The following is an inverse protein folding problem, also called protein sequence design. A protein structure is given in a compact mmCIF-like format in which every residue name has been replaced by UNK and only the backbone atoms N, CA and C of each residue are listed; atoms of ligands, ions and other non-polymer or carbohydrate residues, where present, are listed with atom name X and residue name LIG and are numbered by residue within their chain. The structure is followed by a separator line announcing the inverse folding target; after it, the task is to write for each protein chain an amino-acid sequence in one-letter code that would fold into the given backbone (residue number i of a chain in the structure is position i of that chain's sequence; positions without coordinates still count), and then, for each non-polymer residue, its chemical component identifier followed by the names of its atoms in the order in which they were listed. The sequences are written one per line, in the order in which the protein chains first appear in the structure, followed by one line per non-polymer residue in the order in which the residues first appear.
data_IF_076629933773
#
_entry.id   IF_076629933773
#
_cell.length_a   1.000
_cell.length_b   1.000
_cell.length_c   1.000
_cell.angle_alpha   90.00
_cell.angle_beta   90.00
_cell.angle_gamma   90.00
#
_symmetry.space_group_name_H-M   'P 1'
#
loop_
_entity.id
_entity.type
_entity.pdbx_description
1 polymer ?
#
# COMPACT_ATOMS: atom_id res chain seq x y z
N UNK A 1 9.59 -5.50 18.43
CA UNK A 1 10.83 -5.62 16.68
C UNK A 1 10.97 -4.32 16.08
N UNK A 2 11.76 -3.07 16.78
CA UNK A 2 11.46 -1.98 15.60
C UNK A 2 11.55 -2.14 14.46
N UNK A 3 11.16 -0.75 13.38
CA UNK A 3 11.00 -0.96 12.42
C UNK A 3 12.55 -1.30 11.63
N UNK A 4 13.71 -0.62 11.92
CA UNK A 4 15.50 -1.24 11.69
C UNK A 4 15.40 -2.79 11.69
N UNK A 5 14.58 -3.37 12.66
CA UNK A 5 14.92 -4.66 12.68
C UNK A 5 14.57 -5.85 11.35
N UNK A 6 13.11 -4.73 10.79
CA UNK A 6 12.82 -5.79 10.04
C UNK A 6 13.51 -5.26 8.59
N UNK A 7 14.14 -4.26 8.09
CA UNK A 7 15.22 -3.72 7.20
C UNK A 7 16.14 -5.05 6.78
N UNK A 8 16.98 -5.88 7.95
CA UNK A 8 17.10 -7.13 7.41
C UNK A 8 16.93 -8.46 7.05
N UNK A 9 15.28 -8.31 7.49
CA UNK A 9 14.72 -9.54 6.62
C UNK A 9 15.20 -9.65 5.01
N UNK A 10 15.22 -8.08 4.21
CA UNK A 10 15.70 -8.06 2.82
C UNK A 10 17.36 -7.84 2.50
N UNK A 11 17.99 -8.33 3.72
CA UNK A 11 19.53 -8.38 3.44
C UNK A 11 19.71 -9.70 2.27
N UNK A 12 20.49 -9.82 1.51
CA UNK A 12 21.09 -10.75 0.55
C UNK A 12 20.37 -10.85 -0.81
N UNK A 13 20.01 -12.03 -1.09
CA UNK A 13 19.55 -12.53 -2.44
C UNK A 13 17.85 -11.87 -2.57
N UNK A 14 17.41 -11.65 -3.62
CA UNK A 14 15.65 -12.20 -3.55
C UNK A 14 15.30 -13.27 -3.22
N UNK A 15 15.57 -14.12 -3.16
CA UNK A 15 15.21 -15.67 -2.60
C UNK A 15 15.48 -15.97 -1.15
N UNK A 16 16.46 -15.34 -0.60
CA UNK A 16 17.06 -15.23 0.68
C UNK A 16 15.98 -13.99 1.33
N UNK A 17 15.08 -12.93 0.50
CA UNK A 17 14.74 -11.76 1.13
C UNK A 17 13.17 -12.56 0.96
N UNK A 18 12.56 -13.23 0.11
CA UNK A 18 11.30 -14.13 0.50
C UNK A 18 11.16 -14.90 1.28
N UNK A 19 12.16 -15.56 1.51
CA UNK A 19 12.21 -16.69 2.31
C UNK A 19 11.84 -16.10 3.97
N UNK A 20 12.65 -14.78 4.51
CA UNK A 20 13.15 -13.88 5.57
C UNK A 20 11.53 -13.25 5.60
N UNK A 21 10.66 -13.01 4.61
CA UNK A 21 9.68 -12.41 4.49
C UNK A 21 8.67 -13.48 5.11
N UNK A 22 8.39 -14.36 4.54
CA UNK A 22 7.66 -16.03 4.94
C UNK A 22 7.54 -16.15 6.04
N UNK A 23 8.78 -16.23 6.73
CA UNK A 23 8.72 -16.52 7.79
C UNK A 23 8.42 -15.58 8.61
N UNK A 24 8.62 -14.48 8.84
CA UNK A 24 7.89 -13.54 9.73
C UNK A 24 6.28 -13.36 9.15
N UNK A 25 5.99 -12.98 8.06
CA UNK A 25 4.71 -12.82 8.02
C UNK A 25 4.27 -14.35 8.67
N UNK A 26 4.41 -15.75 9.04
CA UNK A 26 3.39 -16.72 9.17
C UNK A 26 3.78 -16.17 10.82
N UNK A 27 4.72 -15.78 11.43
CA UNK A 27 4.35 -15.22 12.66
C UNK A 27 3.42 -14.10 13.08
N UNK A 28 3.23 -13.14 11.93
CA UNK A 28 2.30 -12.06 11.94
C UNK A 28 0.54 -12.36 12.04
N UNK A 29 0.20 -13.65 12.01
CA UNK A 29 -0.74 -14.53 12.14
C UNK A 29 -1.26 -14.62 13.37
N UNK A 30 0.35 -14.86 13.98
CA UNK A 30 0.19 -15.80 15.23
C UNK A 30 -0.11 -14.68 16.77
N UNK A 31 1.01 -13.50 16.34
CA UNK A 31 1.04 -12.24 17.31
C UNK A 31 0.61 -10.71 16.28
N UNK A 32 0.10 -9.69 17.60
CA UNK A 32 -0.30 -8.79 17.00
C UNK A 32 1.03 -7.70 16.84
N UNK A 33 1.85 -8.04 17.72
CA UNK A 33 2.94 -7.53 17.91
C UNK A 33 3.85 -7.45 16.52
N UNK A 34 4.35 -8.53 15.90
CA UNK A 34 4.42 -8.84 14.88
C UNK A 34 3.86 -8.06 13.70
N UNK A 35 2.61 -8.40 13.39
CA UNK A 35 1.66 -7.65 12.65
C UNK A 35 1.96 -6.23 12.59
N UNK A 36 1.50 -5.61 13.85
CA UNK A 36 2.16 -4.13 13.76
C UNK A 36 3.35 -3.77 13.19
N UNK A 37 4.64 -4.08 13.85
CA UNK A 37 6.12 -4.15 13.20
C UNK A 37 5.61 -4.25 11.41
N UNK A 38 5.27 -5.48 10.56
CA UNK A 38 5.15 -5.56 9.29
C UNK A 38 3.83 -4.43 8.86
N UNK A 39 2.86 -3.92 9.34
CA UNK A 39 2.25 -2.88 9.23
C UNK A 39 3.23 -1.84 8.98
N UNK A 40 4.12 -1.27 9.93
CA UNK A 40 4.91 -0.24 9.87
C UNK A 40 5.82 -0.17 8.67
N UNK A 41 6.05 -1.78 7.84
CA UNK A 41 7.44 -1.73 7.26
C UNK A 41 6.56 -1.99 6.17
N UNK A 42 5.38 -2.15 5.61
CA UNK A 42 4.67 -2.22 4.17
C UNK A 42 4.66 -1.33 3.59
N UNK A 43 5.33 0.17 3.84
CA UNK A 43 5.42 1.23 2.78
C UNK A 43 6.90 1.17 2.20
N UNK A 44 7.75 0.60 3.01
CA UNK A 44 9.00 -0.45 2.60
C UNK A 44 9.18 -1.06 1.99
N UNK A 45 8.16 -2.16 2.40
CA UNK A 45 8.07 -3.04 1.06
C UNK A 45 7.27 -3.15 0.11
N UNK A 46 6.36 -2.44 -0.10
CA UNK A 46 6.22 -1.94 -1.51
C UNK A 46 7.08 -0.93 -2.50
N UNK A 47 7.68 -0.05 -1.77
CA UNK A 47 9.30 0.84 -2.46
C UNK A 47 9.92 -0.26 -2.86
N UNK A 48 9.97 -1.44 -2.37
CA UNK A 48 11.34 -2.36 -2.89
C UNK A 48 10.89 -3.29 -4.20
N UNK A 49 9.21 -3.48 -4.03
CA UNK A 49 8.84 -4.31 -5.20
C UNK A 49 8.66 -3.85 -6.50
N UNK A 50 7.85 -2.26 -5.98
CA UNK A 50 7.50 -1.67 -6.70
C UNK A 50 8.09 -0.20 -7.10
N UNK A 51 9.01 0.05 -6.27
CA UNK A 51 9.85 1.39 -6.91
C UNK A 51 9.42 2.40 -6.06
N UNK A 52 10.32 3.82 -6.21
CA UNK A 52 9.92 4.85 -5.78
C UNK A 52 10.16 5.81 -7.04
N UNK A 53 10.45 7.00 -7.41
CA UNK A 53 10.46 8.11 -8.10
C UNK A 53 12.11 8.27 -8.41
N UNK A 54 12.95 7.39 -7.45
CA UNK A 54 14.38 7.68 -7.40
C UNK A 54 15.01 6.43 -7.42
N UNK A 55 14.14 5.33 -7.56
CA UNK A 55 14.82 3.83 -7.69
C UNK A 55 13.42 3.11 -8.59
N UNK A 56 13.85 1.98 -9.69
CA UNK A 56 13.42 0.47 -9.64
C UNK A 56 13.01 -0.25 -8.88
N UNK A 57 11.77 -0.66 -8.27
CA UNK A 57 11.24 -2.06 -7.97
C UNK A 57 12.27 -3.39 -8.19
N UNK A 58 12.00 -4.60 -7.60
CA UNK A 58 12.03 -5.75 -8.22
C UNK A 58 11.64 -6.72 -9.36
N UNK A 59 10.22 -6.04 -8.97
CA UNK A 59 9.17 -6.47 -10.44
C UNK A 59 9.48 -5.72 -11.52
N UNK A 60 10.29 -4.71 -12.07
CA UNK A 60 11.06 -3.82 -13.12
C UNK A 60 12.46 -3.98 -13.19
N UNK A 61 13.50 -5.30 -12.51
CA UNK A 61 14.32 -5.39 -12.82
C UNK A 61 14.50 -6.96 -13.53
N UNK A 62 15.85 -6.98 -14.59
CA UNK A 62 15.62 -8.65 -15.38
C UNK A 62 15.89 -9.26 -13.99
N UNK A 63 15.28 -10.34 -13.66
CA UNK A 63 15.71 -10.81 -12.64
C UNK A 63 15.84 -12.67 -13.41
N UNK A 64 16.71 -14.05 -12.70
CA UNK A 64 16.18 -15.04 -13.47
C UNK A 64 15.11 -15.73 -12.56
N UNK A 65 14.86 -17.17 -13.36
CA UNK A 65 13.61 -17.71 -13.24
C UNK A 65 13.77 -18.07 -11.43
N UNK A 66 15.11 -18.39 -11.09
CA UNK A 66 15.17 -18.69 -9.48
C UNK A 66 15.04 -17.24 -8.53
N UNK A 67 15.22 -16.25 -9.35
CA UNK A 67 14.46 -15.02 -8.26
C UNK A 67 12.87 -14.61 -8.43
N UNK A 68 12.45 -15.40 -9.93
CA UNK A 68 11.30 -15.01 -9.68
C UNK A 68 10.32 -15.55 -9.36
N UNK A 69 10.75 -17.00 -9.23
CA UNK A 69 9.80 -18.32 -8.44
C UNK A 69 9.04 -17.69 -7.26
N UNK A 70 10.10 -17.38 -6.48
CA UNK A 70 10.48 -17.03 -4.63
C UNK A 70 9.32 -15.86 -4.85
N UNK A 71 9.73 -14.76 -5.15
CA UNK A 71 8.58 -13.63 -5.32
C UNK A 71 7.65 -13.49 -5.89
N UNK A 72 7.40 -14.85 -7.07
CA UNK A 72 5.55 -14.40 -7.67
C UNK A 72 5.05 -15.75 -6.23
N UNK A 73 5.62 -16.81 -5.45
CA UNK A 73 4.94 -17.20 -4.51
C UNK A 73 4.91 -16.54 -3.29
N UNK A 74 5.38 -15.42 -2.82
CA UNK A 74 5.14 -14.86 -2.42
C UNK A 74 3.73 -13.68 -2.34
N UNK A 75 3.93 -12.82 -3.98
CA UNK A 75 2.83 -11.91 -3.69
C UNK A 75 1.59 -12.46 -4.76
N UNK A 76 1.43 -13.79 -4.91
CA UNK A 76 0.36 -14.35 -5.47
C UNK A 76 -0.86 -14.12 -5.24
N UNK A 77 -1.71 -13.93 -5.66
CA UNK A 77 -3.09 -14.08 -4.67
C UNK A 77 -3.36 -15.27 -3.33
N UNK A 78 -2.86 -16.17 -3.71
CA UNK A 78 -2.45 -16.88 -3.12
C UNK A 78 -1.29 -17.20 -1.99
N UNK A 79 -0.61 -16.56 -2.30
CA UNK A 79 0.56 -16.46 -1.48
C UNK A 79 0.58 -15.89 0.21
N UNK A 80 1.51 -16.09 0.90
CA UNK A 80 1.46 -15.42 2.30
C UNK A 80 1.44 -14.16 2.70
N UNK A 81 1.68 -13.42 1.71
CA UNK A 81 1.51 -12.09 1.76
C UNK A 81 0.42 -11.45 1.46
N UNK A 82 -0.60 -12.10 0.70
CA UNK A 82 -2.09 -11.67 0.11
C UNK A 82 -3.08 -12.43 0.99
N UNK A 83 -2.63 -13.37 1.67
CA UNK A 83 -2.92 -13.84 2.97
C UNK A 83 -3.27 -13.23 3.92
N UNK A 84 -2.05 -12.52 4.34
CA UNK A 84 -2.08 -11.94 5.70
C UNK A 84 -2.39 -10.72 5.63
N UNK A 85 -2.11 -9.94 4.41
CA UNK A 85 -2.72 -8.49 4.30
C UNK A 85 -4.65 -8.89 4.33
N UNK A 86 -5.27 -10.20 4.04
CA UNK A 86 -6.20 -10.19 3.80
C UNK A 86 -7.36 -10.72 5.27
N UNK A 87 -6.15 -11.22 5.69
CA UNK A 87 -6.66 -11.76 7.11
C UNK A 87 -6.87 -10.42 8.10
N UNK A 88 -6.24 -9.40 7.42
CA UNK A 88 -6.38 -7.60 8.93
C UNK A 88 -7.09 -7.00 7.87
N UNK A 89 -7.74 -7.36 7.06
CA UNK A 89 -8.54 -6.31 6.33
C UNK A 89 -9.30 -5.37 6.75
N UNK A 90 -10.29 -6.08 7.98
CA UNK A 90 -11.10 -4.91 8.40
C UNK A 90 -10.80 -4.91 10.50
N UNK A 91 -9.23 -4.93 9.94
CA UNK A 91 -8.76 -4.80 11.23
C UNK A 91 -8.32 -2.51 11.43
N UNK A 92 -9.07 -1.88 12.42
CA UNK A 92 -8.83 -0.60 12.76
C UNK A 92 -7.80 -0.33 12.92
N UNK A 93 -6.26 -1.02 13.79
CA UNK A 93 -5.54 -0.91 14.11
C UNK A 93 -4.29 -0.81 12.89
N UNK A 94 -5.09 -1.33 11.94
CA UNK A 94 -4.16 -1.13 10.39
C UNK A 94 -4.48 -0.49 9.08
N UNK A 95 -4.41 0.86 9.40
CA UNK A 95 -5.20 1.53 8.90
C UNK A 95 -3.55 2.90 8.63
N UNK A 96 -3.18 3.15 7.13
CA UNK A 96 -2.64 4.43 6.49
C UNK A 96 -3.65 5.65 6.23
N UNK A 97 -3.57 6.93 7.08
CA UNK A 97 -3.89 7.86 5.91
C UNK A 97 -2.94 8.18 4.73
N UNK A 98 -4.09 8.00 3.70
CA UNK A 98 -3.13 8.69 2.37
C UNK A 98 -3.37 9.93 2.35
N UNK A 99 -1.74 10.36 1.79
CA UNK A 99 -0.71 11.56 1.30
C UNK A 99 -1.66 12.13 0.49
N UNK A 100 -2.62 13.04 0.12
CA UNK A 100 -3.38 13.52 -1.07
C UNK A 100 -2.60 13.70 -1.88
N UNK A 101 -1.42 14.48 -2.08
CA UNK A 101 -0.41 14.38 -3.62
C UNK A 101 -0.07 12.99 -4.17
N UNK A 102 0.03 12.07 -3.68
CA UNK A 102 -0.30 10.93 -4.06
C UNK A 102 -1.31 10.23 -4.00
N UNK A 103 -2.59 10.72 -4.22
CA UNK A 103 -3.80 10.28 -5.28
C UNK A 103 -3.58 10.55 -7.06
N UNK A 104 -4.78 10.29 -7.42
CA UNK A 104 -5.33 10.84 -8.41
C UNK A 104 -5.60 11.89 -8.70
N UNK A 105 -5.30 12.62 -9.05
CA UNK A 105 -5.59 14.18 -9.19
C UNK A 105 -7.19 14.42 -9.55
N UNK A 106 -8.03 13.87 -9.90
CA UNK A 106 -9.16 13.89 -9.44
C UNK A 106 -10.03 13.61 -8.43
N UNK A 107 -9.18 12.32 -7.37
CA UNK A 107 -9.34 12.68 -5.75
C UNK A 107 -9.30 13.71 -5.27
N UNK A 108 -7.82 14.09 -5.45
CA UNK A 108 -6.91 15.11 -4.54
C UNK A 108 -8.40 16.10 -4.66
N UNK A 109 -8.69 16.78 -6.12
CA UNK A 109 -9.60 18.28 -5.72
C UNK A 109 -10.70 18.07 -5.31
N UNK A 110 -11.42 16.58 -4.93
CA UNK A 110 -12.64 16.39 -4.50
C UNK A 110 -12.36 16.15 -2.72
N UNK A 111 -11.48 16.31 -1.82
CA UNK A 111 -10.80 15.98 -0.55
C UNK A 111 -11.08 17.73 -0.03
N UNK A 112 -11.64 17.70 0.36
CA UNK A 112 -12.93 18.90 0.68
C UNK A 112 -13.79 19.09 1.48
N UNK A 113 -13.96 19.64 2.64
CA UNK A 113 -15.39 19.20 3.37
C UNK A 113 -16.82 19.48 2.80
N UNK A 114 -16.52 19.94 1.31
CA UNK A 114 -17.95 20.82 0.57
C UNK A 114 -18.22 19.67 -0.87
N UNK A 115 -16.94 18.83 -0.61
CA UNK A 115 -17.24 17.84 -2.34
C UNK A 115 -16.76 16.53 -1.68
N UNK A 116 -16.43 16.57 -0.66
CA UNK A 116 -16.14 14.78 -0.73
C UNK A 116 -17.38 13.66 -1.51
N UNK A 117 -18.33 14.02 -0.95
CA UNK A 117 -19.57 13.42 -1.21
C UNK A 117 -19.61 13.21 -3.17
N UNK A 118 -18.78 13.14 -3.44
CA UNK A 118 -18.59 13.52 -5.10
C UNK A 118 -17.61 12.08 -5.46
N UNK A 119 -16.96 11.85 -4.48
CA UNK A 119 -15.94 10.95 -4.49
C UNK A 119 -16.25 9.74 -5.33
N UNK A 120 -15.49 9.01 -5.86
CA UNK A 120 -15.81 7.50 -6.04
C UNK A 120 -16.44 6.04 -5.09
N UNK A 121 -17.49 6.03 -4.87
CA UNK A 121 -18.37 5.15 -3.97
C UNK A 121 -16.80 4.19 -3.18
N UNK A 122 -15.97 4.11 -4.00
CA UNK A 122 -14.25 2.91 -3.15
C UNK A 122 -13.71 3.89 -2.49
N UNK A 123 -13.46 5.58 -2.55
CA UNK A 123 -13.16 5.77 -1.69
C UNK A 123 -14.27 6.22 -0.89
N UNK A 124 -15.50 7.03 -0.93
CA UNK A 124 -16.09 7.27 0.41
C UNK A 124 -16.08 6.54 1.84
N UNK A 125 -16.32 4.91 1.20
CA UNK A 125 -15.91 4.28 2.60
C UNK A 125 -14.73 4.25 3.04
N UNK A 126 -14.08 5.00 2.30
CA UNK A 126 -12.78 5.46 3.37
C UNK A 126 -12.08 6.47 3.45
N UNK A 127 -13.25 7.38 3.71
CA UNK A 127 -13.07 8.86 3.75
C UNK A 127 -13.11 8.58 5.53
N UNK A 128 -12.25 9.27 6.32
CA UNK A 128 -11.98 9.90 7.93
C UNK A 128 -12.25 11.18 7.69
N UNK A 129 -13.12 12.09 8.54
CA UNK A 129 -13.63 13.30 8.46
C UNK A 129 -13.02 13.71 10.15
N UNK A 130 -12.15 14.52 9.94
CA UNK A 130 -11.42 15.38 10.99
C UNK A 130 -12.64 16.39 11.21
N UNK A 131 -12.61 16.60 12.70
CA UNK A 131 -13.97 17.09 12.92
C UNK A 131 -13.83 18.19 14.58
N UNK A 132 -13.42 19.53 14.76
CA UNK A 132 -13.50 20.37 15.65
C UNK A 132 -15.08 20.26 16.35
N UNK A 133 -14.51 20.69 17.49
CA UNK A 133 -16.08 21.27 18.45
C UNK A 133 -16.10 22.14 18.57
N UNK A 134 -17.20 22.62 18.15
CA UNK A 134 -17.39 24.68 18.68
C UNK A 134 -16.76 24.92 20.37
N UNK A 135 -16.47 26.27 20.24
CA UNK A 135 -15.71 26.34 22.10
C UNK A 135 -17.02 26.69 22.88
N UNK A 136 -16.77 26.21 23.83
CA UNK A 136 -17.62 25.87 25.46
C UNK A 136 -18.51 27.39 25.46
N UNK A 137 -19.92 27.52 24.77
CA UNK A 137 -20.50 28.72 25.02
C UNK A 137 -21.45 29.35 24.09
N UNK A 138 -21.61 28.16 23.18
CA UNK A 138 -22.43 28.32 21.91
C UNK A 138 -23.49 27.67 21.62
N UNK A 139 -24.75 27.66 22.34
CA UNK A 139 -26.00 26.61 22.33
C UNK A 139 -25.88 25.63 20.81
N UNK A 140 -25.07 25.94 20.02
CA UNK A 140 -25.63 24.85 19.17
C UNK A 140 -24.08 24.20 18.66
N UNK A 141 -24.19 22.86 18.99
CA UNK A 141 -22.74 21.72 18.68
C UNK A 141 -22.73 21.25 17.77
N UNK A 142 -22.40 22.57 16.47
CA UNK A 142 -22.08 22.25 15.32
C UNK A 142 -20.61 21.60 15.01
N UNK A 143 -20.69 20.52 14.95
CA UNK A 143 -19.29 20.11 14.52
C UNK A 143 -19.15 20.25 13.46
N UNK A 144 -18.15 21.40 12.85
CA UNK A 144 -17.22 21.93 11.31
C UNK A 144 -16.35 20.18 11.25
N UNK A 145 -16.57 20.36 9.69
CA UNK A 145 -16.12 19.42 9.32
C UNK A 145 -14.55 20.46 8.72
N UNK A 146 -13.35 19.88 9.46
CA UNK A 146 -12.04 21.05 9.24
C UNK A 146 -11.15 19.99 8.02
N UNK A 147 -11.01 18.92 7.80
CA UNK A 147 -10.22 18.10 6.99
C UNK A 147 -10.97 16.99 6.57
N UNK A 148 -11.11 16.32 4.93
CA UNK A 148 -11.31 14.99 4.74
C UNK A 148 -10.21 14.30 4.38
N UNK A 149 -9.70 13.20 4.78
CA UNK A 149 -8.51 12.33 4.78
C UNK A 149 -9.05 10.85 3.79
N UNK A 150 -8.33 10.67 3.42
CA UNK A 150 -8.56 9.05 3.24
C UNK A 150 -7.44 7.70 3.37
N UNK A 151 -8.59 6.63 3.83
CA UNK A 151 -7.70 5.94 5.12
C UNK A 151 -7.79 3.97 4.25
N UNK A 152 -6.41 4.05 4.06
CA UNK A 152 -6.52 2.66 3.63
C UNK A 152 -6.09 1.63 4.34
N UNK A 153 -6.91 0.06 4.14
CA UNK A 153 -6.32 -0.83 5.00
C UNK A 153 -4.93 -1.45 4.46
N UNK A 154 -4.32 -2.45 5.12
CA UNK A 154 -2.91 -2.84 4.62
C UNK A 154 -3.24 -3.22 2.57
N UNK A 155 -4.08 -3.74 2.60
CA UNK A 155 -4.63 -4.80 1.25
C UNK A 155 -4.69 -3.51 0.14
N UNK A 156 -6.15 -2.34 0.69
CA UNK A 156 -5.72 -1.48 -0.33
C UNK A 156 -4.32 -0.93 -0.43
N UNK A 157 -3.72 -0.53 0.39
CA UNK A 157 -2.75 0.46 0.42
C UNK A 157 -1.50 -0.49 -0.53
N UNK A 158 -1.34 -1.54 -0.53
CA UNK A 158 -0.13 -2.37 -1.20
C UNK A 158 -1.09 -2.42 -2.47
N UNK A 159 -2.57 -2.45 -2.79
CA UNK A 159 -2.98 -2.39 -3.80
C UNK A 159 -3.23 -1.35 -5.10
N UNK A 160 -2.81 -0.15 -4.11
CA UNK A 160 -2.55 1.55 -4.81
C UNK A 160 -1.31 1.88 -5.28
N UNK A 161 -0.46 0.82 -4.47
CA UNK A 161 1.15 0.99 -5.14
C UNK A 161 1.44 -0.04 -6.08
N UNK A 162 0.79 -1.28 -6.22
CA UNK A 162 0.77 -1.86 -7.46
C UNK A 162 0.19 -1.32 -8.51
N UNK A 163 -0.80 -0.64 -8.45
CA UNK A 163 -1.37 0.26 -9.48
C UNK A 163 -0.78 1.14 -9.86
N UNK A 164 -0.13 2.01 -9.08
CA UNK A 164 0.59 3.14 -9.02
C UNK A 164 1.69 2.76 -9.72
N UNK A 165 2.45 1.89 -9.74
CA UNK A 165 3.63 1.44 -10.08
C UNK A 165 3.46 0.81 -11.70
N UNK A 166 2.09 0.18 -12.32
CA UNK A 166 1.99 0.07 -13.17
C UNK A 166 1.81 1.59 -14.15
N UNK A 167 2.12 2.52 -13.25
CA UNK A 167 1.44 3.45 -14.43
C UNK A 167 2.81 4.93 -14.18
N UNK A 168 3.59 4.07 -14.00
CA UNK A 168 5.22 4.85 -14.19
C UNK A 168 5.50 4.50 -15.59
N UNK A 169 5.05 5.61 -16.51
CA UNK A 169 5.09 5.51 -17.98
C UNK A 169 6.85 5.27 -18.09
N UNK A 170 6.96 4.23 -18.85
CA UNK A 170 8.26 3.30 -19.87
C UNK A 170 9.17 4.94 -20.50
N UNK A 171 9.06 5.74 -20.28
CA UNK A 171 8.99 7.07 -20.98
C UNK A 171 10.66 7.22 -21.03
N UNK A 172 11.32 6.79 -20.02
CA UNK A 172 13.17 6.31 -20.18
C UNK A 172 13.39 5.46 -21.09
N UNK A 173 12.97 5.16 -22.61
CA UNK A 173 13.60 4.89 -23.74
C UNK A 173 14.37 3.40 -23.66
N UNK A 174 14.03 2.53 -22.36
CA UNK A 174 15.04 1.37 -22.53
C UNK A 174 14.64 0.36 -21.35
N UNK A 175 12.91 0.39 -21.02
CA UNK A 175 12.45 -0.56 -19.87
C UNK A 175 11.95 -1.64 -20.64
N UNK A 176 12.54 -3.14 -20.72
CA UNK A 176 11.83 -4.56 -20.85
C UNK A 176 11.50 -5.08 -19.61
N UNK A 177 10.41 -4.69 -19.28
CA UNK A 177 9.86 -4.99 -17.73
C UNK A 177 8.27 -5.36 -18.00
N UNK A 178 7.53 -6.51 -17.95
CA UNK A 178 6.58 -6.69 -18.13
C UNK A 178 5.56 -6.32 -19.53
N UNK A 179 6.43 -6.78 -20.93
CA UNK A 179 5.19 -6.42 -22.43
C UNK A 179 3.90 -7.28 -22.27
N UNK A 180 2.94 -5.95 -22.48
CA UNK A 180 2.04 -6.62 -23.08
C UNK A 180 1.82 -7.49 -24.50
N UNK A 181 2.87 -8.42 -24.28
CA UNK A 181 2.76 -9.61 -25.49
C UNK A 181 1.94 -10.57 -24.99
N UNK A 182 0.23 -9.96 -25.52
CA UNK A 182 -0.84 -10.52 -25.03
C UNK A 182 -1.54 -9.97 -26.85
N UNK A 183 -1.53 -10.68 -27.53
CA UNK A 183 -2.33 -10.32 -29.02
C UNK A 183 -3.38 -10.60 -28.74
N UNK A 184 -3.97 -11.01 -27.74
CA UNK A 184 -5.62 -11.12 -27.81
C UNK A 184 -6.57 -10.02 -27.32
N UNK A 185 -6.00 -8.69 -27.05
CA UNK A 185 -6.51 -7.95 -27.16
C UNK A 185 -6.07 -6.44 -27.28
N UNK A 186 -6.23 -6.54 -28.87
CA UNK A 186 -6.16 -5.73 -29.86
C UNK A 186 -6.83 -5.52 -30.74
#
# INVERSE_FOLDING_TARGET
MSFEGLERLLVGSVPTACANLTNHLNLCFESDVHAKSFYEFLPKLCQILYGSKESRGWLHLPMSKAEEDPLFELIRPRGVLMRFLLSRYMDPAFIYEMVPDSLPRRTQTKLDPTQYLNLPPIYLTRVNLVKTAAPIGTQKTMTTITKVNLNFNMLEYFLFYFAYALTLDDDDVNFRGLRRTDPKLA
#
